data_IF_282191617800
#
_entry.id   IF_282191617800
#
_cell.length_a   1.000
_cell.length_b   1.000
_cell.length_c   1.000
_cell.angle_alpha   90.00
_cell.angle_beta   90.00
_cell.angle_gamma   90.00
#
_symmetry.space_group_name_H-M   'P 1'
#
loop_
_entity.id
_entity.type
_entity.pdbx_description
1 polymer ?
#
# COMPACT_ATOMS: atom_id res chain seq x y z
N UNK A 1 -2.10 -0.90 -9.98
CA UNK A 1 -0.35 -2.27 -9.48
C UNK A 1 -0.01 -1.38 -8.62
N UNK A 2 0.25 -0.24 -9.22
CA UNK A 2 1.23 0.63 -7.46
C UNK A 2 1.02 -0.10 -6.57
N UNK A 3 -0.11 -0.14 -5.74
CA UNK A 3 -0.60 -0.51 -4.65
C UNK A 3 0.37 -1.94 -4.30
N UNK A 4 0.04 -2.83 -5.11
CA UNK A 4 0.37 -4.47 -5.13
C UNK A 4 1.65 -4.11 -4.98
N UNK A 5 2.33 -3.18 -5.65
CA UNK A 5 3.85 -3.78 -5.75
C UNK A 5 4.63 -2.58 -4.55
N UNK A 6 3.75 -1.36 -4.13
CA UNK A 6 4.35 -1.29 -2.79
C UNK A 6 4.04 -2.12 -1.54
N UNK A 7 2.59 -2.51 -1.75
CA UNK A 7 2.88 -3.42 -0.20
C UNK A 7 3.75 -4.43 -0.41
N UNK A 8 3.77 -5.55 -1.63
CA UNK A 8 5.26 -6.44 -1.53
C UNK A 8 6.66 -6.42 -1.27
N UNK A 9 6.92 -4.84 -1.92
CA UNK A 9 8.38 -4.31 -1.63
C UNK A 9 8.59 -4.10 -0.02
N UNK A 10 7.51 -3.03 0.45
CA UNK A 10 7.31 -2.55 2.57
C UNK A 10 7.19 -4.04 2.98
N UNK A 11 6.26 -4.84 2.41
CA UNK A 11 6.32 -6.78 3.27
C UNK A 11 7.08 -7.29 3.26
N UNK A 12 8.14 -7.13 1.65
CA UNK A 12 9.40 -8.09 1.61
C UNK A 12 10.61 -7.53 2.00
N UNK A 13 10.40 -6.21 2.14
CA UNK A 13 11.98 -5.66 2.01
C UNK A 13 12.08 -5.04 3.44
N UNK A 14 12.98 -5.02 4.22
CA UNK A 14 13.57 -4.14 5.34
C UNK A 14 14.00 -2.42 5.26
N UNK A 15 13.54 -2.06 6.03
CA UNK A 15 13.74 -0.74 6.13
C UNK A 15 15.34 -0.45 6.99
N UNK A 16 16.39 0.08 6.09
CA UNK A 16 17.44 0.25 6.88
C UNK A 16 17.92 1.49 7.01
N UNK A 17 17.29 2.35 6.60
CA UNK A 17 16.90 4.16 7.50
C UNK A 17 15.76 4.65 7.65
N UNK A 18 15.83 5.71 8.72
CA UNK A 18 14.24 6.28 8.99
C UNK A 18 13.98 7.37 7.37
N UNK A 19 13.35 7.29 6.61
CA UNK A 19 13.52 8.16 6.03
C UNK A 19 13.15 9.48 6.29
N UNK A 20 13.21 10.71 5.29
CA UNK A 20 13.18 11.86 5.50
C UNK A 20 12.14 12.11 5.86
N UNK A 21 11.31 13.04 7.28
CA UNK A 21 9.58 13.18 7.39
C UNK A 21 9.41 14.04 6.30
N UNK A 22 9.28 14.59 5.03
CA UNK A 22 8.99 15.08 3.85
C UNK A 22 8.61 13.55 2.55
N UNK A 23 10.03 12.94 3.13
CA UNK A 23 9.08 11.59 1.59
C UNK A 23 8.55 10.65 2.47
N UNK A 24 8.45 10.51 3.78
CA UNK A 24 7.58 10.10 4.49
C UNK A 24 6.34 10.47 4.57
N UNK A 25 5.88 11.81 4.49
CA UNK A 25 4.33 12.51 4.96
C UNK A 25 4.11 12.21 3.41
N UNK A 26 4.70 12.35 1.96
CA UNK A 26 4.16 12.32 1.37
C UNK A 26 3.97 10.56 0.47
N UNK A 27 4.67 9.98 0.84
CA UNK A 27 4.46 8.47 0.41
C UNK A 27 3.62 8.11 1.29
N UNK A 28 2.94 8.96 2.45
CA UNK A 28 1.55 8.28 3.32
C UNK A 28 0.50 8.85 2.30
N UNK A 29 0.60 10.41 1.81
CA UNK A 29 -0.77 11.55 1.63
C UNK A 29 -0.56 10.37 -0.26
N UNK A 30 -0.14 10.33 -1.40
CA UNK A 30 0.16 9.36 -2.35
C UNK A 30 -0.66 8.78 -1.88
N UNK A 31 -0.05 7.09 -1.25
CA UNK A 31 -0.88 5.53 -1.04
C UNK A 31 -2.32 5.60 -0.63
N UNK A 32 -2.92 6.93 0.45
CA UNK A 32 -4.15 6.88 0.64
C UNK A 32 -5.10 7.66 -0.42
N UNK A 33 -4.01 8.91 -1.18
CA UNK A 33 -4.77 9.49 -2.24
C UNK A 33 -5.29 8.31 -3.56
N UNK A 34 -4.10 7.06 -3.62
CA UNK A 34 -4.28 6.07 -4.93
C UNK A 34 -5.64 4.97 -3.90
N UNK A 35 -5.45 4.81 -2.93
CA UNK A 35 -6.45 3.78 -2.05
C UNK A 35 -7.95 4.88 -2.43
N UNK A 36 -8.49 6.22 -2.05
CA UNK A 36 -9.16 6.31 -2.60
C UNK A 36 -10.12 6.45 -3.84
N UNK A 37 -8.73 6.83 -4.33
CA UNK A 37 -9.12 6.86 -6.02
C UNK A 37 -9.35 5.74 -6.69
N UNK A 38 -9.14 4.00 -6.19
CA UNK A 38 -9.05 2.81 -6.10
C UNK A 38 -10.35 2.69 -5.73
N UNK A 39 -11.03 3.12 -4.62
CA UNK A 39 -12.41 3.05 -3.84
C UNK A 39 -13.50 3.55 -4.58
N UNK A 40 -12.62 4.60 -5.17
CA UNK A 40 -13.71 5.79 -6.27
C UNK A 40 -14.00 4.77 -7.87
N UNK A 41 -12.91 4.25 -8.27
CA UNK A 41 -12.90 3.38 -9.38
C UNK A 41 -13.83 2.41 -9.53
N UNK A 42 -13.53 1.71 -8.30
CA UNK A 42 -14.43 0.98 -8.09
C UNK A 42 -15.89 0.95 -7.86
N UNK A 43 -16.62 1.87 -7.24
CA UNK A 43 -17.84 2.50 -7.18
C UNK A 43 -18.23 2.86 -8.43
N UNK A 44 -17.65 3.53 -8.76
CA UNK A 44 -18.20 3.39 -10.66
C UNK A 44 -18.25 2.42 -11.69
N UNK A 45 -16.91 1.58 -11.16
CA UNK A 45 -17.05 0.29 -11.92
C UNK A 45 -18.25 -0.60 -11.53
N UNK A 46 -18.56 -0.91 -10.13
CA UNK A 46 -19.63 -2.08 -10.07
C UNK A 46 -21.34 -0.99 -10.17
N UNK A 47 -20.93 0.03 -10.33
CA UNK A 47 -22.46 0.53 -10.81
C UNK A 47 -22.38 0.65 -12.24
N UNK A 48 -21.50 0.42 -13.50
CA UNK A 48 -21.65 0.45 -14.99
C UNK A 48 -21.18 -1.14 -15.24
N UNK A 49 -21.31 -2.11 -14.18
CA UNK A 49 -20.85 -3.38 -14.66
C UNK A 49 -21.81 -4.35 -15.73
N UNK A 50 -21.26 -4.51 -17.04
CA UNK A 50 -22.13 -4.69 -18.04
C UNK A 50 -22.17 -6.43 -17.63
N UNK A 51 -22.94 -7.29 -17.84
CA UNK A 51 -22.96 -9.21 -17.94
C UNK A 51 -21.65 -9.11 -19.09
N UNK A 52 -20.82 -9.92 -18.42
CA UNK A 52 -19.70 -10.49 -19.19
C UNK A 52 -18.37 -9.99 -18.64
N UNK A 53 -18.20 -9.12 -17.99
CA UNK A 53 -16.41 -8.96 -17.27
C UNK A 53 -15.56 -9.50 -16.83
N UNK A 54 -14.73 -10.10 -17.73
CA UNK A 54 -13.72 -10.95 -16.88
C UNK A 54 -13.50 -10.68 -15.64
N UNK A 55 -13.66 -12.50 -15.19
CA UNK A 55 -13.31 -12.19 -13.82
C UNK A 55 -11.88 -11.97 -13.01
N UNK A 56 -10.86 -11.56 -14.09
CA UNK A 56 -9.77 -11.63 -13.60
C UNK A 56 -9.66 -9.99 -13.43
N UNK A 57 -10.08 -9.02 -13.49
CA UNK A 57 -10.35 -7.43 -13.37
C UNK A 57 -10.62 -7.44 -12.59
N UNK A 58 -12.22 -8.41 -11.61
CA UNK A 58 -12.51 -8.06 -10.35
C UNK A 58 -11.68 -8.28 -9.37
N UNK A 59 -10.88 -9.48 -9.65
CA UNK A 59 -9.71 -10.25 -8.76
C UNK A 59 -8.43 -9.66 -8.36
N UNK A 60 -8.18 -8.54 -9.39
CA UNK A 60 -7.23 -7.70 -9.57
C UNK A 60 -7.55 -6.25 -8.23
N UNK A 61 -8.62 -5.94 -9.05
CA UNK A 61 -9.54 -4.96 -8.33
C UNK A 61 -9.19 -5.34 -6.44
N UNK A 62 -9.69 -6.38 -6.50
CA UNK A 62 -9.99 -6.76 -4.87
C UNK A 62 -8.54 -6.72 -3.88
N UNK A 63 -7.58 -7.58 -4.55
CA UNK A 63 -6.63 -8.01 -4.47
C UNK A 63 -5.70 -6.31 -4.36
N UNK A 64 -6.13 -5.17 -4.98
CA UNK A 64 -5.62 -3.81 -5.24
C UNK A 64 -5.83 -3.18 -3.89
N UNK A 65 -7.08 -3.33 -3.52
CA UNK A 65 -7.85 -2.98 -2.18
C UNK A 65 -7.15 -3.81 -0.71
N UNK A 66 -6.89 -5.45 -1.03
CA UNK A 66 -6.22 -5.39 0.20
C UNK A 66 -5.13 -5.06 0.16
N UNK A 67 -4.29 -4.63 -0.99
CA UNK A 67 -2.88 -4.22 -0.79
C UNK A 67 -2.67 -2.94 -0.42
N UNK A 68 -3.84 -2.24 -0.81
CA UNK A 68 -3.50 -0.75 -0.11
C UNK A 68 -3.84 -0.67 1.59
N UNK A 69 -5.31 -1.56 2.24
CA UNK A 69 -4.91 -2.04 3.27
C UNK A 69 -4.08 -2.02 4.18
N UNK A 70 -3.52 -3.36 3.68
CA UNK A 70 -2.01 -4.16 3.56
C UNK A 70 -1.07 -3.18 4.28
N UNK A 71 -1.28 -1.86 3.28
CA UNK A 71 0.09 -0.88 3.53
C UNK A 71 -0.29 0.02 5.00
N UNK A 72 -1.62 0.02 5.30
CA UNK A 72 -2.01 0.79 6.43
C UNK A 72 -1.58 -0.45 7.68
N UNK A 73 -2.11 -1.53 7.52
CA UNK A 73 -1.49 -2.86 8.66
C UNK A 73 0.27 -2.57 8.98
N UNK A 74 0.37 -2.90 7.74
CA UNK A 74 2.29 -2.84 7.96
C UNK A 74 2.30 -1.30 8.94
N UNK A 75 2.33 -0.64 8.62
CA UNK A 75 2.24 0.88 9.45
C UNK A 75 1.48 0.86 11.66
N UNK A 76 0.37 0.34 10.86
CA UNK A 76 -0.03 0.00 12.65
C UNK A 76 0.52 -1.46 13.22
N UNK A 77 1.85 -1.96 12.73
CA UNK A 77 2.49 -3.20 13.43
C UNK A 77 3.31 -3.08 14.20
N UNK A 78 3.52 -1.38 14.96
CA UNK A 78 4.96 -1.42 15.93
C UNK A 78 4.90 0.44 15.47
N UNK A 79 6.01 1.45 16.46
CA UNK A 79 6.42 2.52 15.99
C UNK A 79 7.27 2.36 14.94
N UNK A 80 7.99 1.33 14.97
CA UNK A 80 9.17 1.54 13.70
C UNK A 80 8.72 1.17 12.22
N UNK A 81 7.38 0.69 12.52
CA UNK A 81 7.26 0.40 11.18
C UNK A 81 5.80 1.36 10.51
N UNK A 82 5.41 2.19 11.55
CA UNK A 82 4.82 3.56 11.91
C UNK A 82 5.44 4.62 10.77
N UNK A 83 7.04 4.55 11.49
CA UNK A 83 7.75 5.54 10.73
C UNK A 83 8.22 5.61 9.47
N UNK A 84 8.82 3.78 9.26
CA UNK A 84 9.44 3.63 8.29
C UNK A 84 8.27 2.92 7.23
N UNK A 85 7.25 2.22 7.20
CA UNK A 85 6.12 2.19 6.45
C UNK A 85 6.77 0.71 6.05
N UNK A 86 7.77 -0.24 6.76
CA UNK A 86 8.41 -1.72 6.27
C UNK A 86 7.53 -2.33 7.56
N UNK A 87 7.60 -3.69 7.28
CA UNK A 87 7.26 -4.50 8.48
C UNK A 87 8.65 -4.84 8.95
N UNK A 88 9.44 -4.78 8.58
CA UNK A 88 10.50 -5.05 9.30
C UNK A 88 12.03 -4.20 8.91
N UNK A 89 12.41 -3.69 10.16
CA UNK A 89 13.36 -2.90 10.56
C UNK A 89 14.75 -3.63 11.09
N UNK A 90 16.01 -3.14 10.29
CA UNK A 90 17.55 -3.42 10.75
C UNK A 90 18.13 -2.25 10.92
N UNK A 91 18.78 -2.22 11.83
CA UNK A 91 19.66 -0.94 12.53
C UNK A 91 20.98 -1.31 11.93
N UNK A 92 22.10 -1.33 10.74
CA UNK A 92 23.07 -1.44 10.61
C UNK A 92 23.86 -0.96 12.12
N UNK A 93 24.52 -1.96 12.52
CA UNK A 93 25.21 -1.51 13.68
C UNK A 93 26.49 -0.34 13.07
N UNK A 94 26.50 0.94 13.84
CA UNK A 94 27.38 1.41 13.85
C UNK A 94 28.87 0.97 14.27
N UNK A 95 29.88 0.44 13.93
CA UNK A 95 31.15 -0.15 13.68
C UNK A 95 32.25 0.77 13.67
#
# INVERSE_FOLDING_TARGET
MYLIGAFLWRALTAAHEYPSPTLRNITIGLDLLCVIGLIGTGIQFFKNSLPGESMAWKALFWIAVMAGLGLFAIRLNGDASWWTGHLRYYLLPRS
#
